data_IF_861759446659
#
_entry.id   IF_861759446659
#
_cell.length_a   1.000
_cell.length_b   1.000
_cell.length_c   1.000
_cell.angle_alpha   90.00
_cell.angle_beta   90.00
_cell.angle_gamma   90.00
#
_symmetry.space_group_name_H-M   'P 1'
#
loop_
_entity.id
_entity.type
_entity.pdbx_description
1 polymer ?
#
# COMPACT_ATOMS: atom_id res chain seq x y z
N UNK A 1 1.91 2.49 -22.48
CA UNK A 1 1.93 1.57 -21.38
C UNK A 1 0.48 1.95 -20.37
N UNK A 2 -0.24 1.38 -19.91
CA UNK A 2 -1.72 1.43 -18.78
C UNK A 2 -1.07 1.27 -18.10
N UNK A 3 -1.43 1.54 -16.81
CA UNK A 3 -1.80 1.50 -14.92
C UNK A 3 -3.10 1.65 -14.63
N UNK A 4 -3.42 1.09 -14.06
CA UNK A 4 -5.10 0.94 -13.14
C UNK A 4 -4.02 1.19 -11.79
N UNK A 5 -5.20 2.46 -10.89
CA UNK A 5 -3.95 3.34 -9.67
C UNK A 5 -5.17 3.35 -8.76
N UNK A 6 -5.55 3.41 -7.53
CA UNK A 6 -6.40 3.77 -6.43
C UNK A 6 -5.36 4.48 -5.49
N UNK A 7 -5.61 5.65 -5.12
CA UNK A 7 -4.99 6.63 -4.78
C UNK A 7 -5.96 7.07 -3.58
N UNK A 8 -7.17 6.93 -3.29
CA UNK A 8 -7.89 6.76 -1.99
C UNK A 8 -7.93 5.68 -1.35
N UNK A 9 -7.46 5.42 -0.41
CA UNK A 9 -7.96 4.61 0.35
C UNK A 9 -7.35 4.70 2.37
N UNK A 10 -8.30 4.17 3.06
CA UNK A 10 -8.00 4.35 4.28
C UNK A 10 -7.19 3.25 4.46
N UNK A 11 -6.54 3.26 6.00
CA UNK A 11 -5.90 2.39 7.14
C UNK A 11 -6.51 1.42 7.86
N UNK A 12 -6.07 0.92 8.26
CA UNK A 12 -6.61 -0.18 9.73
C UNK A 12 -7.07 1.03 10.85
N UNK A 13 -6.26 2.03 10.56
CA UNK A 13 -6.46 3.25 12.09
C UNK A 13 -7.46 3.99 11.84
N UNK A 14 -7.90 4.33 10.31
CA UNK A 14 -9.58 5.22 10.13
C UNK A 14 -10.63 3.75 10.89
N UNK A 15 -11.50 5.12 11.10
CA UNK A 15 -13.02 4.68 11.84
C UNK A 15 -13.71 4.04 10.51
N UNK A 16 -14.61 3.20 11.26
CA UNK A 16 -15.20 1.98 10.77
C UNK A 16 -14.98 1.26 8.89
N UNK A 17 -13.29 1.09 8.80
CA UNK A 17 -12.36 0.47 8.17
C UNK A 17 -12.57 -1.33 9.12
N UNK A 18 -11.79 -2.06 7.96
CA UNK A 18 -11.68 -3.13 8.59
C UNK A 18 -9.86 -3.37 8.81
N UNK A 19 -9.99 -4.22 10.12
CA UNK A 19 -8.72 -4.24 10.65
C UNK A 19 -8.01 -4.86 9.87
N UNK A 20 -8.19 -5.59 8.85
CA UNK A 20 -7.07 -6.05 7.60
C UNK A 20 -6.85 -5.21 6.44
N UNK A 21 -6.67 -3.41 6.98
CA UNK A 21 -6.50 -2.63 5.98
C UNK A 21 -5.25 -2.50 6.18
N UNK A 22 -4.24 -3.22 6.28
CA UNK A 22 -2.56 -2.97 6.52
C UNK A 22 -1.90 -3.01 5.44
N UNK A 23 -0.55 -3.36 4.98
CA UNK A 23 0.05 -3.29 3.66
C UNK A 23 -0.02 -4.26 2.97
N UNK A 24 0.44 -5.74 3.34
CA UNK A 24 0.25 -7.13 3.10
C UNK A 24 -1.30 -7.69 2.42
N UNK A 25 -2.39 -7.17 3.15
CA UNK A 25 -3.20 -7.64 2.59
C UNK A 25 -3.61 -6.12 1.62
N UNK A 26 -3.59 -5.03 1.13
CA UNK A 26 -3.39 -4.23 0.22
C UNK A 26 -2.73 -4.62 -0.90
N UNK A 27 -1.19 -4.99 -0.59
CA UNK A 27 -0.75 -5.59 -1.97
C UNK A 27 -1.35 -6.86 -2.23
N UNK A 28 -2.28 -7.56 -1.73
CA UNK A 28 -2.45 -9.16 -2.11
C UNK A 28 -3.79 -8.55 -2.94
N UNK A 29 -4.71 -8.26 -2.39
CA UNK A 29 -6.12 -7.83 -2.74
C UNK A 29 -6.06 -6.80 -4.06
N UNK A 30 -4.72 -5.98 -4.45
CA UNK A 30 -4.77 -4.75 -5.59
C UNK A 30 -4.29 -6.10 -6.54
N UNK A 31 -3.23 -7.17 -6.15
CA UNK A 31 -2.73 -8.14 -7.00
C UNK A 31 -4.11 -8.98 -7.78
N UNK A 32 -4.67 -9.53 -6.88
CA UNK A 32 -6.66 -9.54 -8.01
C UNK A 32 -7.16 -9.21 -7.92
N UNK A 33 -7.18 -7.49 -8.01
CA UNK A 33 -7.76 -6.91 -8.73
C UNK A 33 -7.24 -6.66 -9.72
N UNK A 34 -6.03 -6.50 -10.01
CA UNK A 34 -5.31 -5.89 -10.84
C UNK A 34 -4.99 -4.44 -11.35
N UNK A 35 -4.61 -3.91 -10.06
CA UNK A 35 -4.14 -2.65 -9.35
C UNK A 35 -2.54 -2.70 -9.75
N UNK A 36 -2.09 -1.84 -10.07
CA UNK A 36 -0.52 -1.52 -10.12
C UNK A 36 0.08 -0.93 -8.89
N UNK A 37 -0.48 0.13 -8.89
CA UNK A 37 -0.40 1.32 -7.83
C UNK A 37 -1.40 1.72 -6.83
N UNK A 38 -0.49 1.74 -5.45
CA UNK A 38 -1.72 2.17 -4.68
C UNK A 38 -1.34 3.53 -4.08
N UNK A 39 -2.04 4.61 -3.30
CA UNK A 39 -1.66 5.11 -2.51
C UNK A 39 -1.71 4.48 -0.93
N UNK A 40 -0.93 5.28 -0.37
CA UNK A 40 -0.56 4.25 1.39
C UNK A 40 -1.87 5.03 2.14
N UNK A 41 -2.52 5.97 1.87
CA UNK A 41 -3.10 6.55 2.76
C UNK A 41 -3.18 6.56 3.92
N UNK A 42 -3.89 8.07 4.58
CA UNK A 42 -3.99 8.04 5.99
C UNK A 42 -2.63 8.32 7.02
N UNK A 43 -1.43 8.71 6.05
CA UNK A 43 0.05 8.61 6.52
C UNK A 43 0.57 9.69 7.60
N UNK A 44 -0.44 10.71 7.50
CA UNK A 44 -0.32 11.46 9.15
C UNK A 44 -0.75 10.81 10.14
N UNK A 45 -0.96 9.53 10.50
CA UNK A 45 -1.31 8.73 11.59
C UNK A 45 0.17 8.21 12.19
N UNK A 46 0.11 8.41 13.06
CA UNK A 46 1.44 8.16 13.42
C UNK A 46 2.04 6.85 13.37
N UNK A 47 0.86 5.95 13.76
CA UNK A 47 0.87 4.48 14.00
C UNK A 47 1.17 3.88 12.06
N UNK A 48 0.35 4.20 11.68
CA UNK A 48 0.29 3.75 10.05
C UNK A 48 1.54 4.22 9.89
N UNK A 49 2.16 5.88 9.61
CA UNK A 49 3.44 6.21 9.24
C UNK A 49 4.81 5.36 9.80
N UNK A 50 4.45 4.74 10.85
CA UNK A 50 5.62 3.52 11.27
C UNK A 50 6.00 2.37 10.73
N UNK A 51 4.32 2.08 10.24
CA UNK A 51 4.29 0.74 9.59
C UNK A 51 4.70 1.12 8.46
N UNK A 52 4.26 1.96 7.20
CA UNK A 52 4.93 2.41 5.92
C UNK A 52 6.61 2.12 6.59
N UNK A 53 7.00 3.04 6.76
CA UNK A 53 8.66 3.29 6.87
C UNK A 53 9.08 1.87 7.22
N UNK A 54 8.94 0.98 8.03
CA UNK A 54 8.92 -0.14 8.40
C UNK A 54 8.87 -0.88 7.42
N UNK A 55 7.99 -1.15 6.68
CA UNK A 55 7.60 -2.67 5.84
C UNK A 55 7.30 -2.25 4.28
N UNK A 56 7.71 -1.07 3.86
CA UNK A 56 8.08 -0.59 2.66
C UNK A 56 9.55 -0.13 2.52
N UNK A 57 9.89 -0.38 0.99
CA UNK A 57 11.26 -0.06 0.58
C UNK A 57 11.14 0.71 -0.28
N UNK A 58 12.06 1.65 -0.46
CA UNK A 58 11.62 2.68 -1.93
C UNK A 58 12.47 1.53 -2.68
N UNK A 59 11.91 2.32 -4.18
CA UNK A 59 12.52 1.62 -5.76
C UNK A 59 13.35 2.94 -6.21
N UNK A 60 13.71 3.59 -5.81
CA UNK A 60 14.55 5.06 -6.20
C UNK A 60 13.79 5.64 -7.40
N UNK A 61 12.73 5.52 -7.83
CA UNK A 61 11.69 6.37 -8.69
C UNK A 61 10.23 7.01 -7.49
N UNK A 62 10.68 7.07 -7.07
CA UNK A 62 9.13 7.49 -5.99
C UNK A 62 8.24 6.79 -5.88
N UNK A 63 8.81 5.84 -5.89
CA UNK A 63 7.37 4.66 -5.76
C UNK A 63 8.87 3.60 -4.44
N UNK A 64 7.43 2.56 -3.66
CA UNK A 64 7.69 1.87 -2.54
C UNK A 64 7.13 0.63 -3.14
N UNK A 65 8.02 -1.10 -2.52
CA UNK A 65 6.95 -1.83 -2.70
C UNK A 65 6.63 -2.38 -1.04
N UNK A 66 6.58 -3.71 -0.71
CA UNK A 66 6.88 -4.40 0.59
C UNK A 66 7.57 -4.81 0.54
N UNK A 67 8.86 -4.91 1.85
CA UNK A 67 10.14 -5.80 1.50
C UNK A 67 9.62 -7.52 1.48
N UNK A 68 8.59 -7.61 1.77
CA UNK A 68 8.49 -9.33 1.63
C UNK A 68 7.72 -9.57 0.50
N UNK A 69 7.37 -8.92 -0.47
CA UNK A 69 6.82 -8.99 -1.95
C UNK A 69 7.00 -9.57 -2.34
N UNK A 70 6.31 -10.54 -3.29
CA UNK A 70 6.87 -11.86 -4.20
C UNK A 70 6.83 -11.33 -5.61
N UNK A 71 6.95 -11.73 -6.12
CA UNK A 71 6.67 -11.58 -7.94
C UNK A 71 5.59 -11.28 -8.20
N UNK A 72 5.15 -9.70 -9.09
CA UNK A 72 3.71 -9.05 -9.06
C UNK A 72 3.68 -8.06 -7.82
N UNK A 73 4.77 -7.77 -7.14
CA UNK A 73 4.78 -6.65 -6.14
C UNK A 73 3.65 -5.63 -6.75
N UNK A 74 2.52 -5.39 -6.28
CA UNK A 74 2.06 -3.84 -6.16
C UNK A 74 2.65 -2.38 -5.41
N UNK A 75 2.86 -1.51 -6.56
CA UNK A 75 4.01 -0.08 -5.87
C UNK A 75 2.90 0.45 -4.97
N UNK A 76 3.56 1.08 -3.71
CA UNK A 76 2.95 1.97 -3.02
C UNK A 76 3.55 4.08 -3.56
N UNK A 77 2.99 4.61 -3.46
CA UNK A 77 2.86 6.02 -3.45
C UNK A 77 2.79 7.00 -2.33
#
# INVERSE_FOLDING_TARGET
>A
MRYIVDFHLHSKYSRATSPQMDLEHLDKWAQLKGIQILGTGDFTHPLWFKEIKTKLEPLNNGLFKLKTAKDNAVYFI
#
